data_IF_597513284679
#
_entry.id   IF_597513284679
#
_cell.length_a   1.000
_cell.length_b   1.000
_cell.length_c   1.000
_cell.angle_alpha   90.00
_cell.angle_beta   90.00
_cell.angle_gamma   90.00
#
_symmetry.space_group_name_H-M   'P 1'
#
loop_
_entity.id
_entity.type
_entity.pdbx_description
1 polymer ?
#
# COMPACT_ATOMS: atom_id res chain seq x y z
N UNK A 1 8.52 -3.29 -0.50
CA UNK A 1 8.00 -1.57 -0.03
C UNK A 1 8.16 -0.89 -1.47
N UNK A 2 6.77 -0.47 -2.00
CA UNK A 2 6.70 0.11 -3.33
C UNK A 2 6.85 1.71 -3.12
N UNK A 3 7.27 1.76 -1.88
CA UNK A 3 7.72 3.43 -1.64
C UNK A 3 8.83 3.49 -2.30
N UNK A 4 9.84 2.54 -2.52
CA UNK A 4 11.20 2.93 -2.55
C UNK A 4 11.02 3.27 -4.35
N UNK A 5 10.82 2.29 -4.87
CA UNK A 5 10.84 2.73 -6.96
C UNK A 5 9.77 4.18 -6.79
N UNK A 6 8.69 4.15 -6.04
CA UNK A 6 8.41 5.42 -6.10
C UNK A 6 8.76 6.74 -5.80
N UNK A 7 9.67 6.61 -4.55
CA UNK A 7 10.49 7.40 -3.95
C UNK A 7 11.27 7.84 -4.63
N UNK A 8 12.46 6.61 -5.26
CA UNK A 8 13.78 6.48 -5.57
C UNK A 8 14.01 6.09 -6.88
N UNK A 9 13.04 6.72 -7.60
CA UNK A 9 13.35 6.41 -8.83
C UNK A 9 14.49 6.84 -10.21
N UNK A 10 14.85 7.71 -9.95
CA UNK A 10 16.59 8.47 -9.94
C UNK A 10 17.33 7.65 -10.02
N UNK A 11 17.56 7.01 -8.79
CA UNK A 11 18.88 5.94 -8.21
C UNK A 11 18.68 4.84 -8.99
N UNK A 12 17.40 4.09 -9.16
CA UNK A 12 16.86 2.92 -10.03
C UNK A 12 17.41 3.39 -11.41
N UNK A 13 17.11 4.51 -11.97
CA UNK A 13 17.71 4.72 -13.64
C UNK A 13 18.79 4.81 -13.59
N UNK A 14 19.95 5.53 -12.79
CA UNK A 14 21.12 5.60 -12.69
C UNK A 14 21.75 4.35 -12.71
N UNK A 15 21.22 3.19 -12.20
CA UNK A 15 22.15 1.69 -11.60
C UNK A 15 21.48 0.60 -13.04
N UNK A 16 20.25 0.85 -12.75
CA UNK A 16 19.65 -0.42 -13.90
C UNK A 16 19.49 -0.18 -15.51
N UNK A 17 19.77 -0.88 -16.35
CA UNK A 17 19.28 -1.22 -17.45
C UNK A 17 17.61 -0.84 -17.52
N UNK A 18 17.18 -0.34 -18.74
CA UNK A 18 15.45 0.18 -18.93
C UNK A 18 15.16 -1.50 -18.52
N UNK A 19 15.46 -2.47 -19.02
CA UNK A 19 14.77 -4.01 -19.21
C UNK A 19 14.83 -4.49 -17.86
N UNK A 20 15.80 -4.26 -16.80
CA UNK A 20 15.89 -4.43 -15.74
C UNK A 20 14.72 -3.94 -14.60
N UNK A 21 14.81 -2.24 -14.86
CA UNK A 21 13.40 -1.83 -14.64
C UNK A 21 12.29 -2.03 -14.69
N UNK A 22 11.92 -2.88 -15.82
CA UNK A 22 10.76 -2.96 -15.58
C UNK A 22 10.34 -4.95 -15.36
N UNK A 23 11.21 -5.43 -14.19
CA UNK A 23 11.26 -6.47 -13.18
C UNK A 23 11.39 -6.01 -11.49
N UNK A 24 11.97 -4.62 -11.54
CA UNK A 24 11.75 -4.53 -9.89
C UNK A 24 10.27 -4.36 -9.31
N UNK A 25 10.13 -4.92 -8.28
CA UNK A 25 9.38 -5.36 -7.25
C UNK A 25 8.14 -5.89 -8.16
N UNK A 26 8.18 -7.29 -8.41
CA UNK A 26 7.16 -7.95 -8.62
C UNK A 26 6.02 -8.59 -8.23
N UNK A 27 4.85 -7.14 -7.67
CA UNK A 27 4.13 -7.39 -6.60
C UNK A 27 2.82 -8.37 -6.81
N UNK A 28 2.47 -8.18 -8.21
CA UNK A 28 1.36 -8.71 -8.82
C UNK A 28 2.11 -10.63 -8.69
N UNK A 29 2.94 -10.40 -9.14
CA UNK A 29 3.26 -12.01 -9.78
C UNK A 29 3.63 -12.70 -8.34
N UNK A 30 3.95 -11.97 -7.24
CA UNK A 30 4.33 -12.52 -5.84
C UNK A 30 3.04 -13.19 -5.08
N UNK A 31 2.21 -11.72 -5.23
CA UNK A 31 0.96 -11.95 -4.43
C UNK A 31 -0.09 -12.58 -5.45
N UNK A 32 0.42 -13.68 -6.70
CA UNK A 32 -0.79 -14.42 -7.08
C UNK A 32 0.16 -15.72 -6.58
N UNK A 33 1.48 -16.02 -6.45
CA UNK A 33 2.08 -17.37 -6.19
C UNK A 33 1.94 -17.33 -4.61
N UNK A 34 2.26 -16.05 -3.56
CA UNK A 34 1.96 -16.71 -2.10
C UNK A 34 1.25 -15.79 -1.48
N UNK A 35 0.03 -16.66 -0.66
CA UNK A 35 -0.85 -16.17 -0.05
C UNK A 35 -0.36 -15.08 1.64
N UNK A 36 0.78 -16.04 1.66
CA UNK A 36 1.35 -15.01 2.89
C UNK A 36 2.57 -14.28 2.31
N UNK A 37 1.97 -12.83 1.83
CA UNK A 37 2.76 -12.11 1.36
C UNK A 37 1.81 -10.63 1.85
N UNK A 38 3.43 -9.47 1.71
CA UNK A 38 2.41 -8.30 2.40
C UNK A 38 3.51 -7.30 2.16
N UNK A 39 2.87 -5.59 2.11
CA UNK A 39 3.04 -4.46 1.40
C UNK A 39 3.93 -3.85 2.68
N UNK A 40 5.19 -3.40 2.78
CA UNK A 40 5.01 -2.17 3.78
C UNK A 40 5.90 -1.31 3.54
N UNK A 41 5.97 -0.12 4.03
CA UNK A 41 6.53 0.94 3.75
C UNK A 41 7.84 1.23 4.39
N UNK A 42 8.57 0.38 5.02
CA UNK A 42 9.45 1.17 6.08
C UNK A 42 9.93 2.09 6.55
N UNK A 43 8.65 2.59 7.10
CA UNK A 43 9.21 4.06 7.91
C UNK A 43 10.08 3.47 8.53
N UNK A 44 10.76 5.06 8.63
CA UNK A 44 11.05 6.09 8.58
C UNK A 44 12.17 6.37 7.23
N UNK A 45 12.58 5.13 6.27
CA UNK A 45 12.92 5.30 4.83
C UNK A 45 11.92 6.28 4.06
N UNK A 46 12.85 6.97 3.28
CA UNK A 46 12.15 7.84 2.53
C UNK A 46 11.38 9.18 2.87
N UNK A 47 11.54 9.55 4.15
CA UNK A 47 10.66 10.14 4.79
C UNK A 47 9.85 11.40 4.38
N UNK A 48 11.07 11.64 3.23
CA UNK A 48 10.09 13.00 1.98
C UNK A 48 9.21 12.73 1.00
N UNK A 49 8.73 11.19 1.42
CA UNK A 49 7.50 10.49 0.23
C UNK A 49 6.42 10.12 1.39
N UNK A 50 6.52 10.63 2.50
CA UNK A 50 5.03 9.93 3.20
C UNK A 50 5.04 8.75 3.60
N UNK A 51 6.19 7.96 3.71
CA UNK A 51 6.60 6.57 4.25
C UNK A 51 5.21 6.08 4.98
N UNK A 52 4.89 6.73 6.38
CA UNK A 52 4.45 6.52 6.65
C UNK A 52 2.76 6.59 7.02
N UNK A 53 2.35 7.19 5.38
CA UNK A 53 1.01 7.12 4.67
C UNK A 53 1.28 5.78 3.75
N UNK A 54 0.37 4.81 4.35
CA UNK A 54 0.30 3.54 3.41
C UNK A 54 -0.54 3.70 2.20
N UNK A 55 -1.49 4.77 2.20
CA UNK A 55 -1.79 4.96 0.54
C UNK A 55 -0.98 5.13 -0.37
N UNK A 56 0.04 6.06 -0.35
CA UNK A 56 1.21 6.63 -1.18
C UNK A 56 1.81 5.43 -2.01
N UNK A 57 1.86 4.31 -0.60
CA UNK A 57 2.64 3.30 -1.43
C UNK A 57 1.41 2.13 -2.06
N UNK A 58 0.16 2.29 -1.52
CA UNK A 58 -0.74 1.44 -2.12
C UNK A 58 -1.26 2.22 -3.45
N UNK A 59 -1.39 3.41 -3.84
CA UNK A 59 -1.32 3.68 -5.24
C UNK A 59 0.37 3.59 -5.65
N UNK A 60 0.74 3.73 -5.31
CA UNK A 60 1.81 3.58 -6.67
C UNK A 60 2.30 1.50 -6.76
N UNK A 61 1.18 0.82 -5.63
CA UNK A 61 1.30 -0.57 -6.10
C UNK A 61 0.44 -0.77 -7.54
N UNK A 62 -0.59 -0.24 -7.47
CA UNK A 62 -1.61 0.20 -8.74
C UNK A 62 -1.26 0.69 -10.32
N UNK A 63 -0.99 2.07 -9.51
CA UNK A 63 -0.07 2.82 -10.78
C UNK A 63 0.77 2.76 -11.63
N UNK A 64 1.96 2.20 -10.76
CA UNK A 64 3.19 1.30 -11.13
C UNK A 64 4.24 2.84 -11.67
N UNK A 65 3.79 3.94 -10.89
CA UNK A 65 4.00 5.60 -11.89
C UNK A 65 4.63 6.05 -10.59
N UNK A 66 6.07 6.63 -10.52
CA UNK A 66 6.73 7.25 -9.57
C UNK A 66 6.33 8.72 -9.44
N UNK A 67 6.94 9.69 -8.16
CA UNK A 67 6.82 10.54 -7.53
C UNK A 67 6.78 11.30 -9.23
N UNK A 68 7.94 11.30 -9.90
CA UNK A 68 8.03 12.37 -11.48
C UNK A 68 7.21 11.70 -12.22
N UNK A 69 6.27 10.87 -12.82
CA UNK A 69 5.63 10.68 -13.65
C UNK A 69 6.51 9.59 -14.17
N UNK A 70 7.67 9.19 -13.91
CA UNK A 70 8.14 7.62 -14.51
C UNK A 70 6.91 6.30 -14.29
N UNK A 71 7.11 5.99 -15.18
CA UNK A 71 6.45 4.43 -14.99
C UNK A 71 7.46 3.29 -14.74
N UNK A 72 7.14 2.06 -13.72
CA UNK A 72 8.17 1.08 -13.46
C UNK A 72 7.31 0.15 -13.63
N UNK A 73 7.39 -0.94 -14.80
CA UNK A 73 6.76 -2.19 -13.95
C UNK A 73 5.50 -2.47 -14.19
N UNK A 74 4.89 -1.79 -14.79
CA UNK A 74 3.65 -1.55 -15.11
C UNK A 74 2.62 -3.21 -14.95
N UNK A 75 3.33 -4.08 -15.67
CA UNK A 75 2.74 -4.91 -15.67
C UNK A 75 2.49 -6.48 -14.56
N UNK A 76 3.18 -5.29 -13.55
CA UNK A 76 3.08 -5.58 -11.98
C UNK A 76 2.32 -4.74 -10.95
N UNK A 77 1.11 -4.21 -12.19
CA UNK A 77 0.23 -3.57 -11.39
C UNK A 77 -0.90 -4.38 -10.51
N UNK A 78 -1.66 -4.20 -9.20
CA UNK A 78 -1.92 -4.67 -8.42
C UNK A 78 -3.77 -3.57 -8.97
N UNK A 79 -4.87 -4.47 -8.39
CA UNK A 79 -6.09 -3.96 -8.02
C UNK A 79 -5.64 -2.90 -7.22
N UNK A 80 -6.80 -1.95 -6.98
CA UNK A 80 -6.77 -1.06 -5.27
C UNK A 80 -7.40 -2.19 -4.53
N UNK A 81 -8.30 -2.91 -4.50
CA UNK A 81 -8.72 -4.07 -3.41
C UNK A 81 -7.36 -4.96 -3.08
N UNK A 82 -6.77 -5.39 -3.90
CA UNK A 82 -5.71 -5.97 -3.82
C UNK A 82 -5.14 -5.18 -3.16
N UNK A 83 -4.22 -4.07 -3.31
CA UNK A 83 -3.76 -3.46 -2.80
C UNK A 83 -3.97 -2.88 -1.32
N UNK A 84 -5.24 -2.67 -0.93
CA UNK A 84 -5.79 -2.78 0.00
C UNK A 84 -5.65 -3.98 1.15
N UNK A 85 -5.59 -5.00 0.63
CA UNK A 85 -5.80 -6.36 0.73
C UNK A 85 -4.24 -6.88 1.70
N UNK A 86 -3.29 -6.36 0.94
CA UNK A 86 -1.74 -6.16 0.66
C UNK A 86 -1.32 -5.47 2.22
N UNK A 87 -2.07 -4.35 2.92
CA UNK A 87 -2.08 -3.44 3.50
C UNK A 87 -2.52 -4.15 5.08
N UNK A 88 -3.62 -4.85 4.86
CA UNK A 88 -4.71 -5.14 5.75
C UNK A 88 -5.01 -6.57 6.55
N UNK A 89 -5.26 -7.62 5.58
CA UNK A 89 -5.73 -8.73 5.76
C UNK A 89 -4.64 -10.30 5.56
N UNK A 90 -3.81 -9.62 4.33
CA UNK A 90 -2.92 -10.64 4.21
C UNK A 90 -1.84 -10.44 4.77
N UNK A 91 -1.32 -9.02 5.74
CA UNK A 91 -0.63 -9.03 6.50
C UNK A 91 -0.58 -10.34 7.59
N UNK A 92 -1.87 -10.28 8.24
CA UNK A 92 -2.29 -10.99 9.47
C UNK A 92 -1.56 -12.80 8.86
N UNK A 93 -1.32 -13.59 7.88
CA UNK A 93 -0.53 -14.48 7.25
C UNK A 93 0.75 -14.62 7.38
N UNK A 94 1.39 -13.12 7.68
CA UNK A 94 2.76 -13.04 8.06
C UNK A 94 3.04 -12.95 9.25
N UNK A 95 2.41 -12.32 10.33
CA UNK A 95 2.74 -11.64 11.55
C UNK A 95 1.88 -12.47 12.44
N UNK A 96 2.46 -12.37 13.54
CA UNK A 96 1.54 -13.45 15.01
C UNK A 96 0.29 -12.32 15.03
N UNK A 97 -0.14 -11.90 14.95
CA UNK A 97 -1.51 -11.35 15.54
C UNK A 97 -2.66 -11.84 14.91
N UNK A 98 -3.66 -12.23 16.06
CA UNK A 98 -4.73 -12.96 16.03
C UNK A 98 -6.16 -11.80 15.99
N UNK A 99 -6.98 -12.18 15.60
CA UNK A 99 -8.29 -11.98 15.46
C UNK A 99 -8.26 -10.16 14.84
N UNK A 100 -7.26 -9.86 14.32
CA UNK A 100 -7.22 -8.49 13.50
C UNK A 100 -6.86 -8.41 12.12
N UNK A 101 -6.90 -7.38 11.37
CA UNK A 101 -6.93 -7.31 10.11
C UNK A 101 -8.05 -7.31 8.86
N UNK A 102 -9.40 -7.22 9.21
CA UNK A 102 -10.36 -7.80 8.83
C UNK A 102 -11.78 -7.62 9.72
N UNK A 103 -12.49 -6.94 8.96
CA UNK A 103 -14.30 -6.55 9.82
C UNK A 103 -14.77 -8.12 9.55
N UNK A 104 -14.91 -8.83 10.39
CA UNK A 104 -15.77 -10.44 10.96
C UNK A 104 -16.49 -10.32 12.39
N UNK A 105 -17.75 -10.89 11.81
CA UNK A 105 -17.53 -11.53 13.71
C UNK A 105 -16.90 -12.47 14.69
N UNK A 106 -16.64 -11.85 15.73
CA UNK A 106 -14.99 -12.11 16.43
C UNK A 106 -14.06 -11.87 16.11
N UNK A 107 -13.76 -11.10 15.55
CA UNK A 107 -12.82 -10.32 15.63
C UNK A 107 -13.02 -9.21 16.13
N UNK A 108 -11.87 -8.36 16.31
CA UNK A 108 -10.94 -7.45 17.31
C UNK A 108 -11.86 -6.09 15.88
N UNK A 109 -12.94 -5.30 16.24
CA UNK A 109 -12.82 -4.06 16.01
C UNK A 109 -11.81 -2.88 15.72
N UNK A 110 -11.06 -3.32 15.13
CA UNK A 110 -9.87 -2.13 14.57
C UNK A 110 -10.38 -1.74 13.04
N UNK A 111 -10.34 -0.68 12.64
CA UNK A 111 -10.97 -0.16 11.75
C UNK A 111 -10.44 1.33 11.19
N UNK A 112 -10.55 1.84 9.86
CA UNK A 112 -10.73 2.99 9.69
C UNK A 112 -12.01 3.17 9.40
N UNK A 113 -12.40 4.90 8.97
CA UNK A 113 -13.50 5.42 8.18
C UNK A 113 -12.26 6.34 6.89
N UNK A 114 -12.54 6.18 5.79
CA UNK A 114 -11.94 6.80 4.63
C UNK A 114 -12.90 7.97 4.25
N UNK A 115 -12.09 9.12 3.89
CA UNK A 115 -12.68 10.78 3.47
C UNK A 115 -13.54 9.92 2.27
N UNK A 116 -12.87 8.91 1.08
CA UNK A 116 -13.78 8.93 -0.04
C UNK A 116 -13.48 7.26 -0.23
N UNK A 117 -14.84 6.88 -1.11
CA UNK A 117 -15.14 5.61 -0.99
C UNK A 117 -13.72 5.15 -1.97
N UNK A 118 -13.19 3.72 -1.33
CA UNK A 118 -12.10 3.09 -3.06
C UNK A 118 -12.60 2.60 -3.96
N UNK A 119 -12.11 3.16 -4.88
CA UNK A 119 -12.91 2.96 -6.23
C UNK A 119 -11.30 2.53 -7.16
N UNK A 120 -11.21 1.86 -8.31
CA UNK A 120 -10.81 1.30 -9.13
C UNK A 120 -9.31 2.19 -9.66
N UNK A 121 -9.43 3.48 -9.02
CA UNK A 121 -8.66 4.84 -9.55
C UNK A 121 -7.21 4.99 -8.72
N UNK A 122 -6.23 4.65 -8.87
CA UNK A 122 -5.16 4.85 -7.94
C UNK A 122 -4.42 5.98 -8.04
N UNK A 123 -4.58 6.40 -8.63
CA UNK A 123 -4.71 8.20 -7.98
C UNK A 123 -5.24 8.34 -7.11
N UNK A 124 -6.60 7.79 -7.34
CA UNK A 124 -7.95 8.66 -6.02
C UNK A 124 -7.27 7.53 -5.07
N UNK A 125 -6.65 6.71 -4.97
CA UNK A 125 -6.56 5.92 -3.83
C UNK A 125 -5.27 6.60 -2.95
N UNK A 126 -4.25 6.84 -3.91
CA UNK A 126 -3.22 7.35 -3.13
C UNK A 126 -2.85 8.88 -2.58
N UNK A 127 -4.65 9.34 -2.86
CA UNK A 127 -4.98 11.02 -2.17
C UNK A 127 -5.84 10.54 -1.27
N UNK A 128 -6.14 9.22 -1.04
CA UNK A 128 -7.57 8.66 -0.12
C UNK A 128 -6.95 9.52 1.40
N UNK A 129 -7.57 9.81 2.22
CA UNK A 129 -7.21 9.93 3.98
C UNK A 129 -8.15 9.35 5.01
N UNK A 130 -7.65 8.91 5.72
CA UNK A 130 -8.33 8.72 7.50
C UNK A 130 -9.25 9.79 7.82
N UNK A 131 -10.68 9.43 7.93
CA UNK A 131 -11.29 10.35 8.37
C UNK A 131 -11.37 10.11 10.30
N UNK A 132 -11.60 8.75 10.24
CA UNK A 132 -12.07 8.14 11.53
C UNK A 132 -10.88 7.04 11.89
N UNK A 133 -10.70 6.47 12.61
CA UNK A 133 -9.86 5.69 13.41
C UNK A 133 -10.93 4.90 14.73
N UNK A 134 -10.87 3.73 14.62
CA UNK A 134 -11.19 2.77 16.09
C UNK A 134 -10.34 1.83 16.60
N UNK A 135 -10.03 1.99 17.27
CA UNK A 135 -9.90 0.17 18.10
C UNK A 135 -10.34 -0.09 19.11
N UNK A 136 -10.58 -1.84 19.30
CA UNK A 136 -11.45 -2.10 19.99
C UNK A 136 -12.88 -1.87 20.12
N UNK A 137 -13.55 -0.89 18.88
CA UNK A 137 -14.27 -0.40 18.79
C UNK A 137 -14.79 0.97 19.51
N UNK A 138 -13.63 1.53 19.83
CA UNK A 138 -13.53 2.71 20.26
C UNK A 138 -13.13 3.88 19.50
N UNK A 139 -13.62 4.50 19.48
CA UNK A 139 -13.15 6.13 18.14
C UNK A 139 -12.30 6.58 18.97
N UNK A 140 -10.60 6.43 18.47
CA UNK A 140 -9.45 6.79 18.50
C UNK A 140 -8.92 8.38 18.15
N UNK A 141 -8.86 8.39 16.81
CA UNK A 141 -8.73 10.12 16.08
C UNK A 141 -9.95 9.79 15.37
N UNK A 142 -10.14 11.58 15.38
CA UNK A 142 -10.96 11.90 14.21
C UNK A 142 -10.17 13.16 13.65
N UNK A 143 -10.06 12.80 12.15
CA UNK A 143 -9.73 14.34 11.50
C UNK A 143 -10.74 15.60 11.48
N UNK A 144 -10.04 16.61 11.65
CA UNK A 144 -10.66 17.70 11.82
C UNK A 144 -11.83 18.22 10.15
N UNK A 145 -12.75 18.86 10.33
CA UNK A 145 -13.71 19.02 9.18
C UNK A 145 -13.57 20.06 8.33
#
# INVERSE_FOLDING_TARGET
QVIFPYAEIEGYRAVLAPKDLERVYPVRTVSSALDAFALSSDAPATAWADPDDPFVSMGAAVTRTAWDGTVFNRSEAVSCEEAVSLYTSRPMKVLPFEGVGRLAPGMRADFIVLRDPVTDDGEALARNAVSEVFRAGALIHRAPR
#
